data_IF_611115866044
#
_entry.id   IF_611115866044
#
_cell.length_a   1.000
_cell.length_b   1.000
_cell.length_c   1.000
_cell.angle_alpha   90.00
_cell.angle_beta   90.00
_cell.angle_gamma   90.00
#
_symmetry.space_group_name_H-M   'P 1'
#
loop_
_entity.id
_entity.type
_entity.pdbx_description
1 polymer ?
#
# COMPACT_ATOMS: atom_id res chain seq x y z
N UNK A 1 5.12 2.79 10.00
CA UNK A 1 4.46 3.87 11.22
C UNK A 1 5.00 3.93 12.53
N UNK A 2 5.45 5.08 12.74
CA UNK A 2 5.83 5.72 13.73
C UNK A 2 7.53 5.36 13.61
N UNK A 3 7.93 6.23 12.78
CA UNK A 3 9.00 6.16 12.11
C UNK A 3 10.04 4.93 11.74
N UNK A 4 9.23 3.43 11.67
CA UNK A 4 9.67 2.50 11.58
C UNK A 4 9.58 1.91 10.30
N UNK A 5 10.06 1.58 9.04
CA UNK A 5 9.91 0.58 7.64
C UNK A 5 8.82 -0.35 8.25
N UNK A 6 7.93 -0.70 6.53
CA UNK A 6 7.36 -1.91 6.86
C UNK A 6 8.27 -3.35 6.93
N UNK A 7 8.08 -3.88 7.52
CA UNK A 7 8.54 -5.73 7.11
C UNK A 7 8.86 -6.36 6.22
N UNK A 8 10.04 -6.77 5.34
CA UNK A 8 9.87 -7.83 4.45
C UNK A 8 8.17 -8.87 4.28
N UNK A 9 8.22 -9.40 5.97
CA UNK A 9 7.84 -10.37 6.29
C UNK A 9 5.94 -10.09 5.71
N UNK A 10 5.57 -8.45 6.24
CA UNK A 10 4.23 -8.29 5.90
C UNK A 10 4.45 -7.75 4.43
N UNK A 11 5.13 -7.57 3.69
CA UNK A 11 5.29 -7.19 2.37
C UNK A 11 4.94 -9.14 1.46
N UNK A 12 5.26 -9.81 2.20
CA UNK A 12 5.65 -11.35 0.89
C UNK A 12 3.68 -11.36 1.90
N UNK A 13 3.31 -11.46 2.73
CA UNK A 13 2.35 -11.79 2.95
C UNK A 13 1.14 -11.09 2.45
N UNK A 14 1.13 -9.51 2.38
CA UNK A 14 0.02 -8.98 1.67
C UNK A 14 0.36 -9.40 0.30
N UNK A 15 1.47 -9.51 -0.77
CA UNK A 15 1.40 -10.10 -1.71
C UNK A 15 0.78 -11.02 -1.74
N UNK A 16 1.15 -12.22 -1.21
CA UNK A 16 0.28 -13.82 -1.24
C UNK A 16 -1.00 -13.35 -0.85
N UNK A 17 -1.33 -12.59 -0.26
CA UNK A 17 -3.18 -12.35 0.35
C UNK A 17 -3.69 -11.78 -1.10
N UNK A 18 -3.29 -10.97 -1.71
CA UNK A 18 -3.90 -10.10 -2.79
C UNK A 18 -3.54 -10.48 -3.99
N UNK A 19 -2.42 -11.65 -4.54
CA UNK A 19 -2.17 -11.87 -5.44
C UNK A 19 -3.07 -11.70 -7.09
N UNK A 20 -4.39 -12.65 -6.64
CA UNK A 20 -5.45 -12.84 -7.02
C UNK A 20 -6.19 -11.24 -7.53
N UNK A 21 -6.42 -10.62 -6.71
CA UNK A 21 -6.93 -9.44 -6.92
C UNK A 21 -5.91 -8.49 -8.19
N UNK A 22 -4.73 -7.92 -7.64
CA UNK A 22 -3.47 -7.50 -8.29
C UNK A 22 -3.70 -8.14 -10.01
N UNK A 23 -4.03 -9.29 -10.16
CA UNK A 23 -3.55 -9.94 -11.36
C UNK A 23 -5.05 -9.62 -12.08
N UNK A 24 -6.12 -9.92 -11.52
CA UNK A 24 -7.61 -9.27 -12.34
C UNK A 24 -7.71 -8.08 -12.16
N UNK A 25 -7.50 -7.55 -11.97
CA UNK A 25 -7.62 -5.98 -12.00
C UNK A 25 -6.34 -5.04 -12.85
N UNK A 26 -5.27 -6.15 -13.49
CA UNK A 26 -4.01 -5.61 -13.30
C UNK A 26 -3.48 -4.36 -13.14
N UNK A 27 -3.51 -4.48 -11.77
CA UNK A 27 -3.19 -3.19 -11.09
C UNK A 27 -1.42 -2.70 -10.91
N UNK A 28 -1.08 -1.93 -11.36
CA UNK A 28 0.14 -1.48 -11.93
C UNK A 28 1.33 -1.74 -9.80
N UNK A 29 2.60 -1.55 -10.38
CA UNK A 29 3.45 -1.17 -8.90
C UNK A 29 2.36 -0.49 -8.09
N UNK A 30 2.64 0.75 -8.82
CA UNK A 30 2.23 2.11 -7.42
C UNK A 30 1.12 1.71 -7.39
N UNK A 31 -0.43 1.52 -7.76
CA UNK A 31 -1.69 1.67 -6.78
C UNK A 31 -1.31 -0.14 -6.50
N UNK A 32 -0.74 -1.01 -6.55
CA UNK A 32 -0.63 -2.37 -5.29
C UNK A 32 -0.02 -1.60 -4.74
N UNK A 33 1.51 -0.92 -4.54
CA UNK A 33 2.12 -0.67 -3.18
C UNK A 33 1.53 0.95 -2.10
N UNK A 34 0.41 1.42 -3.12
CA UNK A 34 -0.58 2.69 -2.61
C UNK A 34 -1.52 1.62 -1.50
N UNK A 35 -2.15 0.95 -2.02
CA UNK A 35 -3.07 -0.19 -1.02
C UNK A 35 -2.13 -0.67 -0.42
N UNK A 36 -1.09 -1.26 -0.34
CA UNK A 36 -0.55 -1.87 0.69
C UNK A 36 0.49 -1.06 1.72
N UNK A 37 0.29 0.35 1.47
CA UNK A 37 0.45 1.38 2.77
C UNK A 37 -0.73 1.78 3.46
N UNK A 38 -1.91 1.35 2.83
CA UNK A 38 -3.26 1.52 3.28
C UNK A 38 -3.25 0.47 4.26
N UNK A 39 -3.48 -0.59 4.09
CA UNK A 39 -3.28 -1.93 4.48
C UNK A 39 -2.75 -1.49 5.42
N UNK A 40 -1.36 -1.39 5.73
CA UNK A 40 -0.29 -1.64 7.09
C UNK A 40 -0.77 -0.13 7.69
N UNK A 41 -1.28 1.17 7.50
CA UNK A 41 -1.35 1.99 8.15
C UNK A 41 -2.74 1.74 9.19
N UNK A 42 -3.71 1.22 8.77
CA UNK A 42 -4.87 0.27 8.56
C UNK A 42 -4.97 -0.66 9.90
N UNK A 43 -3.97 -1.32 9.66
CA UNK A 43 -3.60 -2.86 10.76
C UNK A 43 -3.01 -2.11 12.35
N UNK A 44 -2.31 -1.35 11.62
CA UNK A 44 -1.49 -0.93 12.70
C UNK A 44 -2.44 0.80 13.80
N UNK A 45 -3.44 0.88 13.25
CA UNK A 45 -4.34 1.74 13.56
C UNK A 45 -4.03 3.29 13.97
N UNK A 46 -3.28 3.96 13.05
CA UNK A 46 -2.71 5.28 13.20
C UNK A 46 -3.74 6.38 13.02
N UNK A 47 -3.59 7.34 13.82
CA UNK A 47 -4.27 8.14 13.82
C UNK A 47 -4.32 9.34 13.22
N UNK A 48 -3.02 9.42 12.43
CA UNK A 48 -3.19 10.02 11.27
C UNK A 48 -2.00 9.48 10.32
N UNK A 49 -2.50 9.06 9.06
CA UNK A 49 -1.27 9.17 7.84
C UNK A 49 -1.00 10.05 6.72
N UNK A 50 0.23 10.28 6.54
CA UNK A 50 0.69 11.37 5.36
C UNK A 50 1.24 10.41 4.29
N UNK A 51 0.18 11.19 3.34
CA UNK A 51 0.45 10.50 1.66
C UNK A 51 1.12 11.67 0.97
N UNK A 52 2.07 11.45 0.54
CA UNK A 52 2.67 11.56 -0.45
C UNK A 52 2.81 11.13 -1.80
N UNK A 53 1.72 12.23 -2.74
CA UNK A 53 1.33 11.80 -4.15
C UNK A 53 2.59 11.22 -5.04
N UNK A 54 2.52 10.41 -6.44
CA UNK A 54 3.58 10.07 -7.18
C UNK A 54 3.38 11.14 -8.14
N UNK A 55 2.90 10.94 -8.69
CA UNK A 55 2.65 12.00 -9.94
C UNK A 55 1.21 13.12 -9.99
N UNK A 56 1.78 14.41 -10.04
CA UNK A 56 0.66 15.28 -9.96
C UNK A 56 -0.22 14.78 -8.71
N UNK A 57 -1.50 14.03 -9.21
CA UNK A 57 -2.36 14.23 -8.22
C UNK A 57 -3.95 13.99 -8.48
N UNK A 58 -4.27 14.56 -9.57
CA UNK A 58 -6.11 14.24 -10.20
C UNK A 58 -5.89 13.02 -10.11
N UNK A 59 -5.17 12.12 -11.10
CA UNK A 59 -4.99 11.04 -11.03
C UNK A 59 -3.98 10.07 -10.70
N UNK A 60 -3.50 9.64 -9.44
CA UNK A 60 -2.36 9.02 -8.59
C UNK A 60 -3.65 8.38 -7.78
N UNK A 61 -2.43 7.35 -7.43
CA UNK A 61 -3.17 5.95 -6.83
C UNK A 61 -3.48 6.73 -4.96
N UNK A 62 -3.00 7.64 -5.15
CA UNK A 62 -3.00 8.47 -3.22
C UNK A 62 -4.41 8.55 -2.85
#
# INVERSE_FOLDING_TARGET
>A
VNGKTISNEEIITFMKKNQKHIKNIQSTFFETTTVMAFDHFSKHNVDIAIIETGLGGRLDST
#
